data_IF_889127768237
#
_entry.id   IF_889127768237
#
_cell.length_a   1.000
_cell.length_b   1.000
_cell.length_c   1.000
_cell.angle_alpha   90.00
_cell.angle_beta   90.00
_cell.angle_gamma   90.00
#
_symmetry.space_group_name_H-M   'P 1'
#
loop_
_entity.id
_entity.type
_entity.pdbx_description
1 polymer ?
#
# COMPACT_ATOMS: atom_id res chain seq x y z
N UNK A 1 1.06 34.18 -3.35
CA UNK A 1 -0.76 34.56 -2.82
C UNK A 1 -1.46 33.45 -2.71
N UNK A 2 -2.58 33.49 -2.26
CA UNK A 2 -3.65 32.59 -1.59
C UNK A 2 -5.30 33.54 -1.61
N UNK A 3 -6.14 33.34 -2.20
CA UNK A 3 -7.32 33.59 -2.21
C UNK A 3 -8.08 32.85 -1.15
N UNK A 4 -8.80 33.57 -0.48
CA UNK A 4 -9.42 33.01 0.85
C UNK A 4 -10.85 34.09 0.99
N UNK A 5 -12.01 33.09 1.02
CA UNK A 5 -13.11 34.00 1.58
C UNK A 5 -13.51 33.79 3.20
N UNK A 6 -13.59 35.14 3.92
CA UNK A 6 -13.83 35.05 5.48
C UNK A 6 -14.87 34.99 5.99
N UNK A 7 -14.76 34.17 6.69
CA UNK A 7 -16.14 33.35 7.12
C UNK A 7 -16.98 34.39 8.05
N UNK A 8 -16.42 35.35 8.33
CA UNK A 8 -17.15 36.46 9.28
C UNK A 8 -17.71 37.74 8.60
N UNK A 9 -17.41 38.11 6.97
CA UNK A 9 -17.62 39.26 6.62
C UNK A 9 -18.21 38.72 4.95
N UNK A 10 -17.78 37.19 4.64
CA UNK A 10 -18.28 37.32 3.24
C UNK A 10 -16.96 37.47 1.95
N UNK A 11 -16.20 38.61 2.37
CA UNK A 11 -15.45 38.96 1.13
C UNK A 11 -14.40 38.50 1.10
N UNK A 12 -13.77 38.39 -0.36
CA UNK A 12 -13.00 37.59 -0.63
C UNK A 12 -11.68 38.30 -1.03
N UNK A 13 -10.25 37.72 -0.60
CA UNK A 13 -9.69 38.63 -0.57
C UNK A 13 -8.42 38.09 -1.09
N UNK A 14 -6.86 38.57 -1.85
CA UNK A 14 -5.82 38.02 -1.80
C UNK A 14 -4.86 38.54 -1.46
N UNK A 15 -3.93 37.39 -0.38
CA UNK A 15 -3.59 37.38 0.78
C UNK A 15 -1.61 36.88 0.59
N UNK A 16 -0.61 37.35 1.39
CA UNK A 16 0.46 36.90 1.03
C UNK A 16 0.38 35.87 1.91
N UNK A 17 1.16 34.63 1.26
CA UNK A 17 0.93 33.22 1.95
C UNK A 17 1.42 33.22 3.11
N UNK A 18 2.54 34.10 4.05
CA UNK A 18 3.15 34.41 5.18
C UNK A 18 1.78 35.43 6.12
N UNK A 19 0.85 35.93 5.52
CA UNK A 19 0.48 37.25 6.16
C UNK A 19 -1.23 36.91 6.01
N UNK A 20 -1.22 35.44 5.91
CA UNK A 20 -3.02 35.56 5.75
C UNK A 20 -4.06 34.63 7.09
N UNK A 21 -3.47 35.81 8.21
CA UNK A 21 -3.85 35.31 9.69
C UNK A 21 -4.70 36.26 9.93
N UNK A 22 -4.89 37.60 9.38
CA UNK A 22 -6.30 38.15 9.48
C UNK A 22 -7.09 38.90 8.36
N UNK A 23 -8.18 38.68 8.16
CA UNK A 23 -8.95 39.75 7.23
C UNK A 23 -8.66 40.81 7.11
N UNK A 24 -7.98 41.45 5.97
CA UNK A 24 -7.56 42.91 5.69
C UNK A 24 -9.02 43.74 5.34
N UNK A 25 -10.21 43.47 5.37
CA UNK A 25 -11.51 43.91 5.09
C UNK A 25 -12.05 43.97 6.65
N UNK A 26 -12.30 43.31 7.66
CA UNK A 26 -13.26 43.31 9.00
C UNK A 26 -12.13 42.94 10.07
N UNK A 27 -11.16 42.66 9.96
CA UNK A 27 -10.13 42.52 11.11
C UNK A 27 -9.87 41.20 12.13
N UNK A 28 -11.12 40.32 11.46
CA UNK A 28 -11.08 38.88 11.71
C UNK A 28 -9.82 38.02 11.61
N UNK A 29 -9.48 36.95 12.56
CA UNK A 29 -8.46 36.19 12.17
C UNK A 29 -9.43 34.76 11.77
N UNK A 30 -8.76 34.50 10.54
CA UNK A 30 -8.63 33.46 10.16
C UNK A 30 -8.79 32.30 10.81
N UNK A 31 -9.47 31.27 10.49
CA UNK A 31 -8.81 30.17 11.50
C UNK A 31 -7.43 29.75 10.89
N UNK A 32 -6.66 28.96 12.04
CA UNK A 32 -5.42 28.93 11.39
C UNK A 32 -5.34 27.78 10.37
N UNK A 33 -4.61 27.89 9.39
CA UNK A 33 -4.21 27.00 8.09
C UNK A 33 -3.81 26.33 9.47
N UNK A 34 -4.42 24.87 9.40
CA UNK A 34 -4.03 23.85 10.37
C UNK A 34 -2.35 23.67 9.79
N UNK A 35 -1.71 24.17 10.73
CA UNK A 35 -0.03 23.81 10.55
C UNK A 35 -0.01 22.42 10.49
N UNK A 36 0.88 22.39 9.74
CA UNK A 36 1.10 20.88 9.35
C UNK A 36 1.27 20.03 10.35
N UNK A 37 0.33 19.40 10.53
CA UNK A 37 0.22 18.50 12.08
C UNK A 37 1.48 17.56 12.29
N UNK A 38 1.85 17.13 13.62
CA UNK A 38 3.15 16.43 13.56
C UNK A 38 3.57 15.29 12.89
N UNK A 39 2.23 14.74 12.89
CA UNK A 39 2.34 13.42 12.21
C UNK A 39 2.54 13.39 10.64
N UNK A 40 2.05 14.54 9.99
CA UNK A 40 2.25 14.99 8.65
C UNK A 40 3.50 15.51 7.97
N UNK A 41 4.67 15.63 8.76
CA UNK A 41 5.73 16.31 9.02
C UNK A 41 6.48 14.74 8.71
N UNK A 42 6.34 14.02 9.82
CA UNK A 42 6.82 12.53 9.87
C UNK A 42 6.70 11.26 8.73
N UNK A 43 5.26 11.41 8.47
CA UNK A 43 4.74 11.20 7.30
C UNK A 43 5.72 11.28 6.01
N UNK A 44 5.93 12.38 5.66
CA UNK A 44 6.82 12.75 4.44
C UNK A 44 8.36 12.31 4.56
N UNK A 45 8.73 12.28 5.56
CA UNK A 45 10.31 11.73 6.27
C UNK A 45 10.31 10.64 5.94
N UNK A 46 9.29 9.64 6.00
CA UNK A 46 9.01 8.34 6.07
C UNK A 46 8.59 7.64 4.58
N UNK A 47 7.94 8.74 3.15
CA UNK A 47 8.16 8.49 2.17
C UNK A 47 9.70 8.57 1.03
N UNK A 48 10.73 9.52 1.74
CA UNK A 48 11.73 9.41 1.53
C UNK A 48 12.55 8.43 1.98
N UNK A 49 12.45 7.75 2.92
CA UNK A 49 13.43 7.15 3.50
C UNK A 49 13.45 5.27 2.76
N UNK A 50 14.67 4.75 2.73
CA UNK A 50 14.48 4.01 1.84
C UNK A 50 14.87 2.54 2.83
N UNK A 51 15.84 2.73 4.14
CA UNK A 51 15.77 1.68 4.90
C UNK A 51 14.17 1.31 5.78
N UNK A 52 13.62 0.11 5.17
CA UNK A 52 12.18 0.07 5.77
C UNK A 52 12.35 -0.49 7.65
N UNK A 53 13.84 -0.52 8.32
CA UNK A 53 13.58 -0.37 9.55
C UNK A 53 13.18 1.29 10.07
N UNK A 54 14.25 2.01 9.48
CA UNK A 54 13.52 3.95 9.59
C UNK A 54 12.38 3.75 9.04
N UNK A 55 11.99 3.48 8.31
CA UNK A 55 10.48 3.57 7.59
C UNK A 55 9.69 3.71 8.58
N UNK A 56 9.47 2.39 9.02
CA UNK A 56 8.85 1.71 10.12
C UNK A 56 8.56 2.98 11.43
N UNK A 57 9.90 3.11 11.94
CA UNK A 57 9.69 3.88 12.68
C UNK A 57 9.50 4.74 12.77
N UNK A 58 9.48 5.65 11.50
CA UNK A 58 8.67 6.84 11.19
C UNK A 58 6.94 6.89 11.25
N UNK A 59 7.00 6.09 10.50
CA UNK A 59 5.43 5.28 11.03
C UNK A 59 4.99 5.41 12.72
N UNK A 60 5.20 4.73 13.02
CA UNK A 60 5.18 4.59 14.82
C UNK A 60 5.82 5.32 15.24
N UNK A 61 6.38 6.65 15.04
CA UNK A 61 6.41 8.21 15.54
C UNK A 61 5.31 8.68 15.26
N UNK A 62 4.83 9.06 13.93
CA UNK A 62 3.43 9.25 13.42
C UNK A 62 2.38 8.99 14.47
N UNK A 63 2.28 7.61 14.57
CA UNK A 63 0.86 7.68 15.27
C UNK A 63 1.39 7.46 16.87
N UNK A 64 2.33 7.67 17.37
CA UNK A 64 2.71 8.35 18.90
C UNK A 64 2.70 10.06 18.42
N UNK A 65 2.19 10.99 17.41
CA UNK A 65 1.82 12.26 17.44
C UNK A 65 0.19 12.30 16.88
N UNK A 66 -0.41 11.32 16.58
CA UNK A 66 -1.81 11.02 15.99
C UNK A 66 -1.87 10.03 15.87
N UNK A 67 -2.75 8.84 17.11
CA UNK A 67 -3.52 7.72 17.25
C UNK A 67 -4.05 7.09 15.87
N UNK A 68 -4.97 8.64 15.53
CA UNK A 68 -5.68 8.50 14.36
C UNK A 68 -5.30 8.39 12.97
N UNK A 69 -3.91 8.93 13.18
CA UNK A 69 -3.32 8.87 11.76
C UNK A 69 -3.52 7.50 10.94
N UNK A 70 -4.33 7.66 9.81
CA UNK A 70 -5.12 6.55 9.29
C UNK A 70 -3.90 6.25 8.42
N UNK A 71 -3.06 7.42 7.66
CA UNK A 71 -2.13 6.78 6.51
C UNK A 71 -0.91 5.74 7.58
N UNK A 72 -0.54 6.63 8.06
CA UNK A 72 0.62 5.81 8.94
C UNK A 72 -0.08 4.10 9.28
N UNK A 73 -1.07 4.16 9.84
CA UNK A 73 -1.47 2.87 9.55
C UNK A 73 -1.59 1.91 8.07
N UNK A 74 -1.91 2.43 7.41
CA UNK A 74 -1.75 1.60 5.96
C UNK A 74 -0.53 1.75 5.60
N UNK A 75 0.21 2.39 5.60
CA UNK A 75 1.38 2.10 5.20
C UNK A 75 2.48 1.20 6.05
N UNK A 76 1.86 0.93 7.86
CA UNK A 76 2.37 -0.46 8.45
C UNK A 76 2.12 -1.29 7.34
N UNK A 77 0.76 -1.35 7.04
CA UNK A 77 0.05 -3.05 6.83
C UNK A 77 0.35 -3.27 5.46
N UNK A 78 1.10 -2.53 4.65
CA UNK A 78 1.67 -2.45 3.50
C UNK A 78 3.12 -2.44 3.59
N UNK A 79 3.53 -2.22 4.77
CA UNK A 79 5.41 -2.71 5.08
C UNK A 79 5.41 -4.31 5.73
N UNK A 80 4.37 -4.42 6.35
CA UNK A 80 4.21 -5.17 7.68
C UNK A 80 5.64 -5.97 8.09
N UNK A 81 6.28 -6.82 8.11
CA UNK A 81 7.55 -6.87 8.59
C UNK A 81 8.91 -7.03 7.94
N UNK A 82 9.02 -6.20 6.93
CA UNK A 82 10.17 -5.27 6.52
C UNK A 82 10.68 -4.75 7.35
N UNK A 83 12.15 -4.67 7.11
CA UNK A 83 13.36 -4.43 8.12
C UNK A 83 13.36 -5.05 9.51
N UNK A 84 12.52 -5.81 9.79
CA UNK A 84 13.17 -6.63 11.51
C UNK A 84 14.11 -7.01 11.08
N UNK A 85 15.09 -7.42 12.10
CA UNK A 85 16.12 -7.77 12.28
C UNK A 85 15.99 -9.29 12.00
N UNK A 86 16.89 -9.97 10.91
CA UNK A 86 16.68 -11.90 11.26
C UNK A 86 17.68 -12.39 10.82
N UNK A 87 18.10 -13.60 11.25
CA UNK A 87 19.02 -14.75 10.47
C UNK A 87 19.30 -14.72 8.83
N UNK A 88 18.25 -16.07 8.65
CA UNK A 88 18.34 -16.38 6.88
C UNK A 88 17.22 -15.77 6.49
N UNK A 89 17.28 -15.31 5.45
CA UNK A 89 16.34 -14.72 4.57
C UNK A 89 14.59 -15.18 4.71
N UNK A 90 13.73 -14.60 5.17
CA UNK A 90 12.06 -15.36 5.34
C UNK A 90 11.67 -14.02 4.64
N UNK A 91 10.99 -14.45 3.50
CA UNK A 91 10.10 -14.10 2.95
C UNK A 91 8.46 -13.90 3.45
N UNK A 92 8.11 -14.78 4.31
CA UNK A 92 7.23 -14.44 5.73
C UNK A 92 7.14 -12.93 6.08
N UNK A 93 7.88 -11.70 5.96
CA UNK A 93 8.19 -10.85 6.22
C UNK A 93 7.67 -9.49 5.08
N UNK A 94 7.44 -10.38 4.18
CA UNK A 94 7.12 -9.60 3.05
C UNK A 94 5.73 -9.61 2.83
N UNK A 95 4.96 -8.77 2.86
CA UNK A 95 3.45 -8.58 3.27
C UNK A 95 2.48 -9.13 2.51
N UNK A 96 3.08 -9.35 0.69
CA UNK A 96 2.91 -9.64 -0.43
C UNK A 96 2.96 -10.92 -0.66
N UNK A 97 3.86 -11.47 0.19
CA UNK A 97 4.47 -13.29 -0.26
C UNK A 97 3.41 -14.21 -0.09
N UNK A 98 2.20 -13.90 0.54
CA UNK A 98 1.18 -14.52 0.74
C UNK A 98 0.29 -15.11 -0.33
N UNK A 99 0.53 -14.41 -1.29
CA UNK A 99 -0.02 -14.44 -2.49
C UNK A 99 0.86 -15.26 -3.73
N UNK A 100 1.70 -15.93 -2.96
CA UNK A 100 2.45 -17.19 -3.63
C UNK A 100 1.15 -18.35 -4.21
N UNK A 101 0.57 -18.42 -2.75
CA UNK A 101 -0.16 -19.74 -2.66
C UNK A 101 -1.24 -19.80 -3.18
N UNK A 102 -1.24 -18.26 -4.46
CA UNK A 102 -2.31 -18.36 -5.85
C UNK A 102 -1.69 -18.60 -7.02
N UNK A 103 -0.47 -18.25 -6.97
CA UNK A 103 0.65 -18.54 -8.47
C UNK A 103 1.12 -20.26 -8.20
N UNK A 104 1.69 -20.34 -7.37
CA UNK A 104 2.32 -21.98 -7.07
C UNK A 104 1.70 -22.61 -5.85
N UNK A 105 -0.19 -22.71 -5.76
CA UNK A 105 -0.96 -23.29 -5.27
C UNK A 105 -0.60 -24.83 -4.72
N UNK A 106 0.47 -25.82 -5.60
CA UNK A 106 1.34 -27.18 -5.54
C UNK A 106 2.17 -26.83 -4.62
N UNK A 107 2.39 -26.16 -4.38
CA UNK A 107 4.05 -26.13 -3.72
C UNK A 107 3.71 -26.09 -1.95
N UNK A 108 2.00 -25.98 -1.54
CA UNK A 108 1.61 -25.79 -0.14
C UNK A 108 0.79 -26.44 0.23
N UNK A 109 0.47 -27.10 0.89
CA UNK A 109 -0.34 -27.92 1.40
C UNK A 109 -1.45 -27.03 1.74
N UNK A 110 -2.44 -27.73 1.91
CA UNK A 110 -4.55 -26.70 2.00
C UNK A 110 -4.36 -25.66 3.05
N UNK A 111 -3.60 -26.70 4.55
CA UNK A 111 -3.55 -25.97 5.62
C UNK A 111 -2.93 -24.79 5.26
N UNK A 112 -1.63 -24.47 5.01
CA UNK A 112 -0.70 -23.65 5.01
C UNK A 112 -1.39 -22.58 3.62
N UNK A 113 -1.85 -23.02 2.47
CA UNK A 113 -3.26 -21.80 1.90
C UNK A 113 -3.16 -21.38 2.77
N UNK A 114 -4.75 -22.02 3.38
CA UNK A 114 -5.42 -21.54 4.20
C UNK A 114 -4.70 -20.19 5.16
N UNK A 115 -3.70 -20.09 5.86
CA UNK A 115 -2.90 -19.82 6.44
C UNK A 115 -1.96 -18.18 6.11
N UNK A 116 -1.87 -18.69 4.82
CA UNK A 116 -0.61 -17.64 3.74
C UNK A 116 -2.18 -16.47 3.86
N UNK A 117 -3.51 -16.79 3.27
CA UNK A 117 -4.22 -16.03 3.12
C UNK A 117 -5.06 -15.69 4.10
N UNK A 118 -5.36 -15.99 5.40
CA UNK A 118 -5.51 -15.30 6.51
C UNK A 118 -4.32 -14.33 7.10
N UNK A 119 -3.04 -14.52 6.67
CA UNK A 119 -2.18 -13.37 7.49
C UNK A 119 -1.97 -12.29 6.29
N UNK A 120 -2.29 -12.45 4.76
CA UNK A 120 -2.58 -11.12 3.80
C UNK A 120 -4.05 -10.64 4.62
N UNK A 121 -4.97 -10.84 5.57
CA UNK A 121 -6.15 -10.25 5.88
C UNK A 121 -6.02 -10.25 7.09
N UNK A 122 -5.38 -10.44 8.27
CA UNK A 122 -5.52 -10.59 9.69
C UNK A 122 -4.20 -10.24 9.95
N UNK A 123 -3.71 -9.01 9.30
CA UNK A 123 -2.46 -8.69 9.86
C UNK A 123 -2.57 -7.62 11.38
N UNK A 124 -2.32 -7.01 12.02
CA UNK A 124 -2.78 -6.26 13.39
C UNK A 124 -2.44 -4.84 12.57
N UNK A 125 -1.55 -4.39 11.51
CA UNK A 125 -1.39 -3.31 11.61
C UNK A 125 -3.12 -3.09 10.33
N UNK A 126 -3.39 -3.80 9.39
CA UNK A 126 -4.52 -3.57 8.28
C UNK A 126 -5.38 -3.66 9.09
N UNK A 127 -5.88 -5.25 10.35
CA UNK A 127 -7.03 -4.70 11.12
C UNK A 127 -7.26 -3.65 12.25
N UNK A 128 -6.70 -2.94 12.04
CA UNK A 128 -6.24 -1.10 12.76
C UNK A 128 -6.45 -0.54 12.14
N UNK A 129 -5.90 -0.33 10.66
CA UNK A 129 -6.23 0.45 9.47
C UNK A 129 -8.23 0.41 9.24
N UNK A 130 -8.31 -0.77 8.99
CA UNK A 130 -9.70 -1.33 8.48
C UNK A 130 -10.67 -0.87 9.43
N UNK A 131 -10.34 -0.64 10.85
CA UNK A 131 -11.58 -0.21 12.34
C UNK A 131 -11.51 1.29 11.88
N UNK A 132 -10.70 1.84 11.33
CA UNK A 132 -10.79 3.03 11.65
C UNK A 132 -10.58 4.64 10.22
N UNK A 133 -11.00 3.44 8.92
CA UNK A 133 -11.66 3.77 7.63
C UNK A 133 -13.17 4.28 7.84
N UNK A 134 -13.51 5.24 6.97
CA UNK A 134 -15.01 5.44 7.04
C UNK A 134 -15.59 4.61 5.56
N UNK A 135 -15.06 3.39 5.19
CA UNK A 135 -15.01 2.63 3.98
C UNK A 135 -14.28 1.44 3.87
N UNK A 136 -14.95 0.48 4.51
CA UNK A 136 -13.98 -0.89 4.52
C UNK A 136 -13.61 -1.75 3.44
N UNK A 137 -14.68 -1.67 2.77
CA UNK A 137 -14.33 -2.05 1.14
C UNK A 137 -13.41 -1.04 0.60
N UNK A 138 -13.98 0.01 0.16
CA UNK A 138 -12.67 0.73 -0.60
C UNK A 138 -11.32 0.41 -0.03
N UNK A 139 -10.94 -0.12 1.08
CA UNK A 139 -9.31 0.14 2.13
C UNK A 139 -9.14 -1.07 1.63
N UNK A 140 -10.15 -2.15 1.95
CA UNK A 140 -9.25 -3.24 1.28
C UNK A 140 -8.95 -3.70 -0.07
N UNK A 141 -10.10 -3.03 -1.24
CA UNK A 141 -9.48 -3.27 -2.39
C UNK A 141 -8.29 -2.45 -2.83
N UNK A 142 -7.76 -1.42 -1.84
CA UNK A 142 -6.99 -0.16 -2.25
C UNK A 142 -5.67 -1.48 -1.45
N UNK A 143 -5.85 -2.07 -0.41
CA UNK A 143 -4.74 -2.75 -0.04
C UNK A 143 -4.32 -4.11 -1.08
N UNK A 144 -5.45 -4.58 -0.97
CA UNK A 144 -5.13 -6.02 -1.98
C UNK A 144 -4.86 -5.71 -3.71
N UNK A 145 -4.77 -4.68 -3.82
CA UNK A 145 -4.29 -3.72 -5.20
C UNK A 145 -2.97 -3.63 -5.19
N UNK A 146 -2.30 -2.87 -3.82
CA UNK A 146 -1.00 -2.47 -3.75
C UNK A 146 -0.29 -3.65 -3.17
N UNK A 147 -0.55 -4.94 -2.32
CA UNK A 147 -0.46 -5.87 -2.24
C UNK A 147 0.36 -6.86 -3.77
N UNK A 148 -0.92 -7.16 -4.86
CA UNK A 148 -0.56 -7.29 -5.60
C UNK A 148 0.36 -6.78 -6.60
N UNK A 149 0.71 -5.56 -6.76
CA UNK A 149 1.17 -4.74 -7.38
C UNK A 149 2.57 -5.25 -6.86
N UNK A 150 2.95 -4.76 -5.40
CA UNK A 150 4.04 -5.18 -4.66
C UNK A 150 4.62 -6.76 -5.18
N UNK A 151 3.61 -7.47 -5.25
CA UNK A 151 3.49 -8.99 -5.38
C UNK A 151 4.45 -9.59 -7.16
N UNK A 152 3.97 -8.60 -7.59
CA UNK A 152 4.20 -8.70 -9.28
C UNK A 152 5.44 -8.13 -9.49
N UNK A 153 6.01 -7.10 -8.74
CA UNK A 153 7.29 -6.48 -8.91
C UNK A 153 8.26 -6.93 -8.40
N UNK A 154 7.98 -7.79 -7.03
CA UNK A 154 9.09 -8.13 -6.02
C UNK A 154 9.30 -9.60 -6.83
N UNK A 155 8.24 -10.51 -6.87
CA UNK A 155 8.22 -11.78 -7.50
C UNK A 155 8.24 -12.37 -8.78
N UNK A 156 7.15 -11.80 -9.22
CA UNK A 156 7.16 -12.00 -10.81
C UNK A 156 8.22 -11.31 -11.62
N UNK A 157 8.22 -9.93 -11.54
CA UNK A 157 9.28 -9.34 -12.46
C UNK A 157 10.46 -9.26 -12.48
N UNK A 158 11.06 -9.86 -10.98
CA UNK A 158 12.60 -9.84 -10.52
C UNK A 158 12.82 -11.10 -11.05
N UNK A 159 11.94 -12.37 -10.98
CA UNK A 159 12.21 -13.49 -11.09
C UNK A 159 11.89 -13.80 -12.77
N UNK A 160 11.44 -13.06 -13.68
CA UNK A 160 11.49 -13.38 -14.82
C UNK A 160 12.82 -12.54 -15.47
N UNK A 161 13.46 -11.51 -14.34
CA UNK A 161 14.79 -10.69 -14.68
C UNK A 161 16.13 -11.74 -14.29
N UNK A 162 15.61 -12.47 -13.05
CA UNK A 162 16.91 -13.10 -12.73
C UNK A 162 16.76 -14.46 -13.83
N UNK A 163 15.99 -15.02 -14.48
CA UNK A 163 16.27 -15.86 -15.24
C UNK A 163 16.93 -15.77 -16.70
N UNK A 164 17.00 -14.17 -16.78
CA UNK A 164 17.48 -13.19 -17.88
C UNK A 164 19.38 -13.55 -17.33
N UNK A 165 19.18 -13.29 -16.76
CA UNK A 165 20.72 -13.46 -16.01
C UNK A 165 21.71 -15.03 -15.98
N UNK A 166 20.64 -15.52 -15.56
CA UNK A 166 21.62 -17.14 -14.95
C UNK A 166 21.84 -17.83 -16.48
N UNK A 167 20.86 -17.66 -17.42
CA UNK A 167 20.84 -18.47 -18.81
C UNK A 167 21.32 -17.99 -19.84
N UNK A 168 21.86 -16.82 -19.93
CA UNK A 168 22.55 -15.26 -20.44
C UNK A 168 21.87 -15.73 -22.07
N UNK A 169 20.29 -15.58 -21.71
CA UNK A 169 19.33 -15.65 -23.04
C UNK A 169 18.72 -14.19 -22.60
N UNK A 170 19.10 -13.10 -23.45
CA UNK A 170 17.92 -11.82 -23.01
C UNK A 170 16.63 -11.88 -23.75
N UNK A 171 15.76 -12.18 -23.55
CA UNK A 171 14.28 -12.70 -23.54
C UNK A 171 13.89 -10.66 -23.86
N UNK A 172 13.37 -10.68 -24.73
CA UNK A 172 12.74 -8.96 -24.88
C UNK A 172 11.91 -8.85 -23.96
N UNK A 173 11.87 -7.31 -23.65
CA UNK A 173 11.07 -6.79 -22.61
C UNK A 173 9.32 -7.30 -22.98
N UNK A 174 8.87 -7.16 -24.14
CA UNK A 174 7.39 -8.00 -24.63
C UNK A 174 7.20 -9.52 -24.01
N UNK A 175 7.98 -10.61 -23.87
CA UNK A 175 8.11 -11.64 -23.44
C UNK A 175 7.95 -11.31 -21.82
N UNK A 176 8.86 -10.69 -21.27
CA UNK A 176 8.63 -10.49 -19.85
C UNK A 176 7.41 -10.16 -19.30
N UNK A 177 6.81 -9.22 -20.24
CA UNK A 177 5.46 -8.22 -19.77
C UNK A 177 4.44 -9.66 -19.90
N UNK A 178 4.53 -10.36 -21.21
CA UNK A 178 3.60 -11.48 -21.13
C UNK A 178 3.54 -12.79 -20.16
N UNK A 179 4.74 -13.02 -19.93
CA UNK A 179 4.71 -13.87 -18.88
C UNK A 179 4.50 -13.68 -17.47
N UNK A 180 4.54 -11.99 -17.36
CA UNK A 180 4.05 -11.21 -16.20
C UNK A 180 2.10 -11.64 -16.11
N UNK A 181 1.13 -11.31 -17.18
CA UNK A 181 0.18 -11.69 -17.52
C UNK A 181 -0.32 -12.87 -17.28
N UNK A 182 0.49 -13.75 -17.85
CA UNK A 182 0.37 -15.23 -17.68
C UNK A 182 0.12 -15.64 -16.33
N UNK A 183 0.93 -15.03 -15.39
CA UNK A 183 0.76 -15.64 -14.26
C UNK A 183 -0.51 -15.01 -13.57
N UNK A 184 -0.53 -13.86 -13.36
CA UNK A 184 -1.32 -12.87 -12.78
C UNK A 184 -2.78 -13.80 -13.51
N UNK A 185 -3.12 -14.07 -14.53
CA UNK A 185 -4.32 -15.19 -14.95
C UNK A 185 -4.15 -16.08 -13.97
N UNK A 186 -3.28 -17.07 -14.34
CA UNK A 186 -3.20 -18.12 -13.00
C UNK A 186 -3.32 -17.94 -11.73
N UNK A 187 -2.91 -16.90 -11.01
CA UNK A 187 -3.42 -16.54 -10.01
C UNK A 187 -4.78 -16.43 -9.75
N UNK A 188 -5.21 -15.65 -10.93
CA UNK A 188 -6.51 -14.81 -10.60
C UNK A 188 -7.90 -16.44 -11.07
N UNK A 189 -7.33 -17.40 -11.59
CA UNK A 189 -8.72 -18.34 -11.89
C UNK A 189 -8.00 -19.83 -10.55
N UNK A 190 -6.82 -18.90 -9.68
CA UNK A 190 -6.74 -20.04 -8.76
C UNK A 190 -7.39 -19.01 -7.07
N UNK A 191 -7.62 -17.84 -7.71
CA UNK A 191 -8.06 -17.27 -6.40
C UNK A 191 -9.80 -17.27 -6.40
N UNK A 192 -10.44 -17.71 -7.70
CA UNK A 192 -11.36 -18.49 -8.09
C UNK A 192 -12.07 -19.85 -7.80
N UNK A 193 -10.74 -21.10 -8.00
CA UNK A 193 -10.85 -21.93 -7.96
C UNK A 193 -10.44 -22.74 -6.11
N UNK A 194 -10.08 -21.83 -5.54
CA UNK A 194 -9.06 -22.40 -4.74
C UNK A 194 -9.98 -22.48 -3.65
N UNK A 195 -10.78 -23.59 -2.54
CA UNK A 195 -11.33 -23.54 -1.68
C UNK A 195 -11.04 -22.78 -0.06
N UNK A 196 -9.82 -22.25 0.08
CA UNK A 196 -9.01 -21.66 1.16
C UNK A 196 -9.38 -20.36 0.63
N UNK A 197 -10.33 -20.03 -0.56
CA UNK A 197 -10.06 -18.38 -0.31
C UNK A 197 -11.78 -18.57 -0.49
N UNK A 198 -12.05 -17.51 0.77
CA UNK A 198 -13.57 -16.94 1.15
C UNK A 198 -14.26 -16.63 0.32
N UNK A 199 -15.34 -17.09 0.00
CA UNK A 199 -16.04 -16.70 -1.55
C UNK A 199 -16.63 -15.14 -1.11
N UNK A 200 -16.69 -14.68 -0.62
CA UNK A 200 -16.47 -13.24 -0.56
C UNK A 200 -15.69 -12.19 -0.95
N UNK A 201 -14.44 -12.94 -1.05
CA UNK A 201 -13.17 -12.42 -1.16
C UNK A 201 -12.80 -12.73 -2.56
N UNK A 202 -13.43 -13.75 -3.49
CA UNK A 202 -12.62 -14.35 -4.38
C UNK A 202 -12.59 -13.19 -5.66
N UNK A 203 -13.93 -12.13 -5.53
CA UNK A 203 -14.22 -11.47 -7.14
C UNK A 203 -13.32 -10.15 -6.26
N UNK A 204 -12.84 -9.59 -5.66
CA UNK A 204 -12.65 -8.70 -5.05
C UNK A 204 -10.88 -9.01 -5.09
N UNK A 205 -10.01 -10.13 -4.68
CA UNK A 205 -8.79 -10.74 -5.04
C UNK A 205 -8.86 -10.58 -6.32
N UNK A 206 -9.60 -11.44 -7.72
CA UNK A 206 -9.35 -11.36 -8.93
C UNK A 206 -9.03 -9.78 -9.27
N UNK A 207 -10.21 -8.73 -8.82
CA UNK A 207 -9.81 -7.41 -9.44
C UNK A 207 -9.00 -7.15 -8.47
N UNK A 208 -7.90 -7.38 -7.78
CA UNK A 208 -7.33 -6.36 -7.49
C UNK A 208 -5.62 -6.94 -7.92
N UNK A 209 -5.94 -8.08 -8.32
CA UNK A 209 -5.12 -8.90 -9.29
C UNK A 209 -4.96 -8.29 -10.19
N UNK A 210 -5.76 -8.17 -10.91
CA UNK A 210 -6.20 -7.35 -12.36
C UNK A 210 -5.31 -5.83 -12.47
N UNK A 211 -5.85 -5.29 -11.49
CA UNK A 211 -5.27 -3.90 -11.15
C UNK A 211 -4.02 -3.87 -10.56
N UNK A 212 -3.05 -4.36 -9.75
CA UNK A 212 -1.82 -4.57 -9.14
C UNK A 212 -1.24 -5.02 -10.94
N UNK A 213 -1.68 -5.71 -11.34
CA UNK A 213 -0.65 -5.62 -12.71
C UNK A 213 -1.13 -4.73 -13.67
N UNK A 214 -1.94 -3.60 -13.80
CA UNK A 214 -2.13 -2.83 -14.33
C UNK A 214 -1.04 -1.64 -13.91
N UNK A 215 -1.38 -1.48 -12.59
CA UNK A 215 -0.40 -0.62 -12.22
C UNK A 215 1.46 -0.88 -12.09
N UNK A 216 1.67 -2.11 -12.37
CA UNK A 216 2.80 -2.69 -12.33
C UNK A 216 3.50 -2.62 -13.79
N UNK A 217 2.32 -2.77 -14.56
CA UNK A 217 2.80 -2.37 -15.94
C UNK A 217 2.79 -1.03 -16.43
N UNK A 218 2.44 -0.03 -15.73
CA UNK A 218 2.40 1.29 -16.00
C UNK A 218 3.53 1.93 -15.57
N UNK A 219 4.27 1.13 -14.45
CA UNK A 219 5.51 1.84 -13.57
C UNK A 219 6.65 1.10 -14.75
#
# INVERSE_FOLDING_TARGET
>A
MVEKVCAHCGKRGRYAREAARFCQFCGAEFPAEEGQSAAEEILRRAERETDYARKRALYQQALEADENCLEAWKQLAFLGRLGEKGGKPDFSRIPSWPLDCLFQPREYKREQRAEMLRLLLHNAPYLAALAKVPNAAAFRREYLTAMAAQYIDLFLRHNAQISMALFGIRRRPAEVRQRIIAAVAVMRENAAALPEVPEELRAELQAALEEGLNLALEG
#
